data_IF_548773000261
#
_entry.id   IF_548773000261
#
_cell.length_a   1.000
_cell.length_b   1.000
_cell.length_c   1.000
_cell.angle_alpha   90.00
_cell.angle_beta   90.00
_cell.angle_gamma   90.00
#
_symmetry.space_group_name_H-M   'P 1'
#
loop_
_entity.id
_entity.type
_entity.pdbx_description
1 polymer ?
#
# COMPACT_ATOMS: atom_id res chain seq x y z
N UNK A 1 -5.74 17.66 8.58
CA UNK A 1 -6.74 16.57 8.79
C UNK A 1 -6.05 14.74 8.94
N UNK A 2 -5.75 14.59 7.97
CA UNK A 2 -4.84 13.68 7.81
C UNK A 2 -3.57 13.59 8.85
N UNK A 3 -2.94 14.53 9.25
CA UNK A 3 -2.10 15.03 10.38
C UNK A 3 -2.50 14.63 11.35
N UNK A 4 -3.88 15.41 11.78
CA UNK A 4 -4.43 15.69 13.12
C UNK A 4 -4.91 14.11 13.78
N UNK A 5 -5.32 13.38 12.80
CA UNK A 5 -6.13 11.63 12.89
C UNK A 5 -5.07 11.03 12.90
N UNK A 6 -3.81 11.19 12.61
CA UNK A 6 -3.10 9.94 13.37
C UNK A 6 -2.41 10.49 14.58
N UNK A 7 -2.05 11.70 14.74
CA UNK A 7 -1.37 12.37 16.19
C UNK A 7 -2.98 11.40 16.96
N UNK A 8 -3.92 11.78 16.96
CA UNK A 8 -5.16 11.76 17.85
C UNK A 8 -5.55 9.92 18.02
N UNK A 9 -5.08 8.91 16.81
CA UNK A 9 -5.11 7.46 17.03
C UNK A 9 -3.98 7.20 18.04
N UNK A 10 -2.53 7.49 17.59
CA UNK A 10 -1.88 7.71 18.34
C UNK A 10 -1.74 7.53 20.16
N UNK A 11 -2.41 8.66 20.26
CA UNK A 11 -2.49 9.20 21.66
C UNK A 11 -3.13 8.18 22.81
N UNK A 12 -4.44 8.01 21.57
CA UNK A 12 -5.57 7.57 22.15
C UNK A 12 -4.76 5.76 21.99
N UNK A 13 -4.41 5.27 21.49
CA UNK A 13 -3.37 4.20 21.54
C UNK A 13 -2.42 4.14 22.84
N UNK A 14 -2.16 5.09 23.18
CA UNK A 14 -0.83 5.26 24.12
C UNK A 14 -0.89 5.81 25.33
N UNK A 15 -2.20 6.57 25.09
CA UNK A 15 -2.44 7.04 26.82
C UNK A 15 -3.69 6.91 27.49
N UNK A 16 -3.82 6.68 28.66
CA UNK A 16 -4.67 6.26 29.11
C UNK A 16 -6.00 7.52 29.21
N UNK A 17 -6.15 8.63 28.64
CA UNK A 17 -6.92 9.52 28.54
C UNK A 17 -6.59 10.22 27.09
N UNK A 18 -6.96 10.62 25.95
CA UNK A 18 -6.26 11.64 25.39
C UNK A 18 -7.58 13.14 24.86
N UNK A 19 -6.86 14.15 24.78
CA UNK A 19 -7.46 15.35 24.72
C UNK A 19 -6.20 15.91 23.90
N UNK A 20 -7.25 16.80 22.29
CA UNK A 20 -6.44 17.04 21.25
C UNK A 20 -7.30 18.58 21.17
N UNK A 21 -6.43 19.16 20.43
CA UNK A 21 -7.23 20.67 19.90
C UNK A 21 -6.42 20.77 19.00
N UNK A 22 -6.67 20.41 17.78
CA UNK A 22 -6.49 20.60 16.49
C UNK A 22 -6.81 21.74 15.48
N UNK A 23 -6.31 22.20 14.83
CA UNK A 23 -7.36 22.87 13.38
C UNK A 23 -8.36 22.24 13.16
N UNK A 24 -8.50 20.92 12.41
CA UNK A 24 -10.07 20.41 11.70
C UNK A 24 -10.89 19.43 13.16
N UNK A 25 -10.02 19.01 14.03
CA UNK A 25 -10.61 18.01 14.94
C UNK A 25 -10.26 18.69 16.26
N UNK A 26 -11.43 18.28 17.36
CA UNK A 26 -11.03 18.13 18.96
C UNK A 26 -11.38 17.21 19.71
N UNK A 27 -11.19 16.67 20.48
CA UNK A 27 -11.31 15.58 21.03
C UNK A 27 -11.10 15.79 22.26
N UNK A 28 -12.01 15.53 23.24
CA UNK A 28 -11.76 16.20 24.76
C UNK A 28 -11.71 14.74 25.58
N UNK A 29 -11.51 14.24 26.53
CA UNK A 29 -11.09 13.15 27.29
C UNK A 29 -11.17 12.08 26.49
N UNK A 30 -10.89 11.30 25.51
CA UNK A 30 -11.49 10.24 25.39
C UNK A 30 -10.58 9.30 25.78
N UNK A 31 -11.12 8.10 25.49
CA UNK A 31 -10.42 6.99 25.64
C UNK A 31 -10.98 5.73 24.97
N UNK A 32 -9.89 4.60 25.11
CA UNK A 32 -9.77 3.69 23.83
C UNK A 32 -9.23 2.56 24.63
N UNK A 33 -10.49 1.77 25.01
CA UNK A 33 -10.10 0.20 25.82
C UNK A 33 -10.68 -0.53 25.15
N UNK A 34 -10.07 -2.11 25.11
CA UNK A 34 -8.90 -2.28 25.90
C UNK A 34 -7.84 -1.77 24.81
N UNK A 35 -6.67 -0.93 25.03
CA UNK A 35 -5.24 -0.51 24.85
C UNK A 35 -4.93 -2.12 23.34
N UNK A 36 -4.58 -1.50 22.40
CA UNK A 36 -3.74 -2.01 21.79
C UNK A 36 -2.57 -3.12 22.67
N UNK A 37 -2.61 -4.41 22.11
CA UNK A 37 -1.43 -5.35 22.72
C UNK A 37 -0.16 -5.44 22.14
N UNK A 38 0.39 -4.94 21.00
CA UNK A 38 1.19 -4.78 19.90
C UNK A 38 1.72 -3.47 20.94
N UNK A 39 3.25 -3.33 20.83
CA UNK A 39 4.10 -2.35 21.80
C UNK A 39 5.41 -1.79 20.50
N UNK A 40 5.41 -0.76 20.16
CA UNK A 40 5.18 0.51 21.43
C UNK A 40 3.25 0.51 20.74
N UNK A 41 3.21 0.56 19.55
CA UNK A 41 1.65 0.58 18.99
C UNK A 41 1.64 -0.71 17.71
N UNK A 42 0.00 -1.05 17.33
CA UNK A 42 0.02 -1.15 15.89
C UNK A 42 1.04 -0.02 15.01
N UNK A 43 1.28 -1.11 13.84
CA UNK A 43 2.02 -0.29 12.42
C UNK A 43 0.84 0.89 11.98
N UNK A 44 1.10 1.63 11.62
CA UNK A 44 0.12 3.15 11.60
C UNK A 44 0.57 3.09 9.79
N UNK A 45 -0.56 2.35 8.99
CA UNK A 45 -0.09 3.17 7.65
C UNK A 45 -1.22 3.36 6.89
N UNK A 46 -0.65 4.77 5.96
CA UNK A 46 -1.56 5.74 5.46
C UNK A 46 -0.59 4.97 3.54
N UNK A 47 -2.45 5.17 3.23
CA UNK A 47 -2.48 4.88 1.72
C UNK A 47 -3.18 6.31 1.10
N UNK A 48 -2.29 6.41 -0.24
CA UNK A 48 -2.62 7.50 -1.05
C UNK A 48 -0.61 7.84 -1.41
N UNK A 49 -0.86 8.31 -2.81
CA UNK A 49 0.57 9.43 -3.49
C UNK A 49 0.52 10.17 -3.42
N UNK A 50 -0.80 11.34 -3.10
CA UNK A 50 -0.53 12.74 -2.75
C UNK A 50 1.02 13.39 -2.29
N UNK A 51 1.89 13.66 -3.06
CA UNK A 51 3.29 13.70 -2.95
C UNK A 51 3.40 15.20 -2.24
N UNK A 52 2.61 16.08 -2.02
CA UNK A 52 2.87 17.46 -1.06
C UNK A 52 2.31 16.89 0.42
N UNK A 53 1.31 16.53 0.46
CA UNK A 53 0.77 16.54 1.88
C UNK A 53 0.73 15.24 2.39
N UNK A 54 0.51 13.90 1.54
CA UNK A 54 0.24 12.65 1.90
C UNK A 54 1.75 12.05 2.57
N UNK A 55 2.34 12.39 1.56
CA UNK A 55 3.78 11.45 1.45
C UNK A 55 4.52 12.36 2.60
N UNK A 56 4.51 13.60 2.97
CA UNK A 56 5.25 14.52 4.07
C UNK A 56 4.46 13.76 5.50
N UNK A 57 3.11 13.77 5.16
CA UNK A 57 2.40 12.95 6.81
C UNK A 57 3.30 11.74 6.87
N UNK A 58 2.81 10.81 5.87
CA UNK A 58 3.94 9.80 6.20
C UNK A 58 5.49 9.47 6.43
N UNK A 59 5.96 10.56 6.64
CA UNK A 59 7.62 11.05 6.39
C UNK A 59 7.81 11.21 7.87
N UNK A 60 6.85 12.07 8.08
CA UNK A 60 6.35 11.93 9.75
C UNK A 60 6.01 11.05 10.95
N UNK A 61 4.68 10.38 10.36
CA UNK A 61 4.08 9.24 11.57
C UNK A 61 3.70 8.55 11.08
N UNK A 62 4.08 7.47 10.11
CA UNK A 62 3.93 6.64 9.28
C UNK A 62 4.70 5.30 9.55
N UNK A 63 4.31 4.31 9.90
CA UNK A 63 5.16 3.08 9.88
C UNK A 63 5.08 1.94 7.92
N UNK A 64 3.85 2.60 7.83
CA UNK A 64 4.08 1.91 6.13
C UNK A 64 3.27 2.77 5.19
N UNK A 65 3.63 2.63 4.29
CA UNK A 65 2.81 3.70 2.75
C UNK A 65 2.70 3.02 1.84
N UNK A 66 1.36 2.94 1.44
CA UNK A 66 0.69 2.26 0.40
C UNK A 66 0.70 3.48 -0.73
N UNK A 67 0.82 3.23 -2.00
CA UNK A 67 0.85 4.07 -2.66
C UNK A 67 0.78 3.16 -4.54
N UNK A 68 -0.30 3.50 -5.30
CA UNK A 68 0.01 3.02 -6.70
C UNK A 68 0.40 4.21 -7.41
N UNK A 69 1.18 3.38 -8.88
CA UNK A 69 1.34 4.05 -10.08
C UNK A 69 2.20 3.29 -11.13
N UNK A 70 2.46 3.41 -12.12
CA UNK A 70 3.44 2.22 -12.72
C UNK A 70 4.38 2.58 -12.39
N UNK A 71 5.40 1.98 -12.74
CA UNK A 71 6.66 1.64 -12.30
C UNK A 71 7.62 3.00 -11.77
N UNK A 72 7.61 3.93 -12.81
CA UNK A 72 8.00 4.99 -12.82
C UNK A 72 7.70 6.08 -12.06
N UNK A 73 6.02 6.22 -12.66
CA UNK A 73 5.21 6.89 -11.35
C UNK A 73 5.58 6.49 -9.61
N UNK A 74 5.77 5.42 -9.48
CA UNK A 74 6.21 4.65 -8.35
C UNK A 74 7.38 5.20 -7.93
N UNK A 75 8.24 4.65 -8.66
CA UNK A 75 9.86 5.37 -8.07
C UNK A 75 9.77 6.83 -7.92
N UNK A 76 9.06 7.38 -8.32
CA UNK A 76 9.11 8.82 -8.49
C UNK A 76 8.37 9.58 -7.45
N UNK A 77 7.17 8.59 -7.22
CA UNK A 77 6.80 8.99 -5.09
C UNK A 77 7.47 8.35 -4.40
N UNK A 78 8.12 7.36 -4.50
CA UNK A 78 9.56 7.18 -3.25
C UNK A 78 10.40 7.98 -3.24
N UNK A 79 10.72 8.71 -4.55
CA UNK A 79 11.92 9.42 -4.42
C UNK A 79 11.54 10.89 -3.50
N UNK A 80 10.12 11.62 -3.93
CA UNK A 80 9.30 12.77 -3.07
C UNK A 80 9.49 12.12 -1.67
N UNK A 81 9.25 10.54 -1.18
CA UNK A 81 9.12 10.83 0.14
C UNK A 81 9.82 10.20 0.92
N UNK A 82 11.13 10.14 0.12
CA UNK A 82 12.45 10.16 0.55
C UNK A 82 12.85 11.28 0.98
N UNK A 83 13.22 12.48 0.11
CA UNK A 83 12.76 13.42 0.42
C UNK A 83 12.25 14.57 1.62
N UNK A 84 10.90 13.98 1.77
CA UNK A 84 10.34 13.86 2.66
C UNK A 84 11.34 13.83 4.55
N UNK A 85 11.42 12.62 4.37
CA UNK A 85 12.41 11.95 5.46
C UNK A 85 13.36 12.51 5.50
N UNK A 86 14.05 13.04 4.52
CA UNK A 86 15.16 13.51 4.98
C UNK A 86 15.20 14.74 5.40
N UNK A 87 13.94 16.00 5.40
CA UNK A 87 13.38 17.05 5.80
C UNK A 87 13.27 16.82 7.17
N UNK A 88 12.81 16.01 7.49
CA UNK A 88 12.13 15.69 8.91
C UNK A 88 13.04 14.80 9.86
N UNK A 89 14.14 14.68 9.12
CA UNK A 89 15.47 13.93 10.11
C UNK A 89 14.93 12.50 10.35
N UNK A 90 14.43 11.56 9.31
CA UNK A 90 14.02 10.22 9.82
C UNK A 90 14.61 9.40 8.81
N UNK A 91 15.28 8.29 9.11
CA UNK A 91 15.44 7.61 7.90
C UNK A 91 14.35 6.65 7.48
N UNK A 92 13.94 6.56 6.09
CA UNK A 92 13.41 5.78 5.45
C UNK A 92 13.39 4.72 5.41
N UNK A 93 14.14 3.92 5.68
CA UNK A 93 13.90 2.60 5.77
C UNK A 93 13.29 2.63 6.98
N UNK A 94 12.90 3.01 8.40
CA UNK A 94 11.80 2.75 9.01
C UNK A 94 10.36 2.67 8.24
N UNK A 95 10.63 3.10 6.88
CA UNK A 95 8.94 3.02 6.40
C UNK A 95 9.14 2.00 5.13
N UNK A 96 7.70 0.99 5.52
CA UNK A 96 7.54 -0.03 4.50
C UNK A 96 6.87 0.28 3.32
N UNK A 97 7.39 0.35 2.51
CA UNK A 97 6.39 1.26 1.39
C UNK A 97 6.10 0.15 -0.02
N UNK A 98 4.62 -0.06 0.26
CA UNK A 98 3.74 -1.58 -0.12
C UNK A 98 3.07 -0.36 -1.90
N UNK A 99 3.06 -1.86 -3.01
CA UNK A 99 1.55 -1.51 -3.66
C UNK A 99 0.37 -2.02 -3.52
N UNK A 100 -0.27 -1.52 -3.87
CA UNK A 100 -1.90 -2.25 -4.20
C UNK A 100 -2.30 -2.60 -5.54
N UNK A 101 -1.62 -3.29 -6.56
CA UNK A 101 -1.87 -3.73 -7.57
C UNK A 101 -3.52 -4.82 -7.38
N UNK A 102 -4.30 -4.51 -8.35
CA UNK A 102 -5.44 -5.84 -8.66
C UNK A 102 -4.66 -7.42 -9.47
N UNK A 103 -4.68 -8.35 -8.37
CA UNK A 103 -4.33 -9.62 -9.37
C UNK A 103 -5.29 -10.46 -10.36
N UNK A 104 -4.88 -10.34 -11.28
CA UNK A 104 -5.70 -11.52 -12.21
C UNK A 104 -5.09 -12.41 -13.41
N UNK A 105 -4.57 -12.91 -12.31
CA UNK A 105 -3.40 -14.58 -12.95
C UNK A 105 -3.87 -15.56 -13.36
N UNK A 106 -3.43 -16.58 -14.50
CA UNK A 106 -4.31 -17.52 -15.40
C UNK A 106 -2.58 -18.28 -15.78
N UNK A 107 -2.58 -19.91 -15.87
CA UNK A 107 -1.44 -20.35 -16.55
C UNK A 107 -1.36 -20.39 -17.88
N UNK A 108 -2.17 -19.74 -18.18
CA UNK A 108 -1.56 -19.84 -20.26
C UNK A 108 -2.44 -18.19 -20.68
N UNK A 109 -1.81 -17.54 -21.25
CA UNK A 109 -2.23 -16.71 -22.31
C UNK A 109 -3.65 -17.05 -22.91
N UNK A 110 -4.00 -18.18 -23.52
CA UNK A 110 -5.63 -18.31 -23.66
C UNK A 110 -6.69 -18.14 -22.78
N UNK A 111 -6.29 -18.96 -21.48
CA UNK A 111 -6.77 -18.82 -20.37
C UNK A 111 -7.55 -17.06 -19.81
N UNK A 112 -6.23 -16.80 -19.99
CA UNK A 112 -6.32 -15.19 -19.37
C UNK A 112 -7.02 -14.07 -20.21
N UNK A 113 -6.83 -14.41 -21.87
CA UNK A 113 -7.71 -14.04 -23.07
C UNK A 113 -9.50 -13.74 -22.96
N UNK A 114 -9.39 -15.51 -22.61
CA UNK A 114 -10.72 -15.69 -22.16
C UNK A 114 -11.56 -15.36 -21.26
N UNK A 115 -11.12 -15.20 -20.14
CA UNK A 115 -11.53 -14.49 -18.69
C UNK A 115 -11.66 -13.63 -18.13
N UNK A 116 -10.62 -12.54 -19.15
CA UNK A 116 -10.28 -11.13 -18.56
C UNK A 116 -11.67 -10.06 -19.12
N UNK A 117 -12.69 -10.50 -20.02
CA UNK A 117 -13.13 -9.37 -20.40
C UNK A 117 -14.46 -9.39 -19.65
N UNK A 118 -14.60 -10.16 -18.50
CA UNK A 118 -16.13 -10.76 -17.23
C UNK A 118 -15.30 -10.04 -16.36
N UNK A 119 -14.03 -9.37 -16.28
CA UNK A 119 -13.74 -8.66 -15.40
C UNK A 119 -13.44 -7.12 -15.18
N UNK A 120 -13.14 -6.57 -16.57
CA UNK A 120 -12.66 -5.51 -16.35
C UNK A 120 -13.60 -4.37 -16.45
N UNK A 121 -13.42 -3.23 -15.80
CA UNK A 121 -14.11 -1.73 -15.62
C UNK A 121 -14.03 -0.77 -16.34
N UNK A 122 -14.27 -1.11 -17.40
CA UNK A 122 -14.52 -0.05 -18.60
C UNK A 122 -13.02 0.40 -19.10
N UNK A 123 -11.75 0.16 -18.20
CA UNK A 123 -10.18 0.36 -19.05
C UNK A 123 -10.06 -0.70 -20.39
N UNK A 124 -8.85 -0.55 -21.35
CA UNK A 124 -8.38 -2.11 -22.14
C UNK A 124 -8.28 -2.47 -21.24
N UNK A 125 -7.93 -3.54 -22.36
CA UNK A 125 -6.92 -4.84 -21.51
C UNK A 125 -6.04 -4.57 -21.42
N UNK A 126 -5.39 -3.92 -22.05
CA UNK A 126 -3.42 -3.26 -22.03
C UNK A 126 -3.28 -2.35 -21.05
N UNK A 127 -4.03 -1.52 -20.80
CA UNK A 127 -4.01 -0.79 -19.42
C UNK A 127 -4.46 -1.55 -18.24
N UNK A 128 -5.18 -1.93 -18.62
CA UNK A 128 -5.14 -2.78 -16.93
C UNK A 128 -4.26 -3.71 -16.68
N UNK A 129 -3.97 -4.32 -17.57
CA UNK A 129 -2.72 -5.14 -17.33
C UNK A 129 -1.36 -4.49 -16.88
N UNK A 130 -1.28 -3.51 -17.79
CA UNK A 130 0.36 -2.52 -17.66
C UNK A 130 -0.21 -2.25 -16.06
N UNK A 131 -1.36 -1.38 -15.45
CA UNK A 131 -1.10 -0.96 -14.19
C UNK A 131 -1.35 -1.59 -12.94
N UNK A 132 -1.82 -3.26 -13.25
CA UNK A 132 -2.19 -4.03 -12.08
C UNK A 132 -0.80 -5.64 -12.37
N UNK A 133 -1.35 -6.46 -11.37
CA UNK A 133 -0.86 -7.81 -11.72
C UNK A 133 -1.39 -8.35 -12.30
N UNK A 134 -1.72 -8.49 -13.68
CA UNK A 134 -2.27 -8.75 -15.07
C UNK A 134 -1.31 -10.10 -15.70
N UNK A 135 -1.97 -11.11 -15.76
CA UNK A 135 -0.95 -11.92 -16.56
C UNK A 135 -0.39 -13.24 -16.44
N UNK A 136 0.11 -13.95 -17.37
CA UNK A 136 1.19 -15.45 -16.55
C UNK A 136 1.48 -15.41 -15.54
N UNK A 137 1.94 -16.29 -14.65
CA UNK A 137 2.81 -16.51 -13.31
C UNK A 137 3.94 -15.68 -13.62
N UNK A 138 4.85 -16.24 -14.91
CA UNK A 138 6.00 -15.34 -15.14
C UNK A 138 6.29 -13.87 -15.48
N UNK A 139 4.82 -13.19 -15.82
CA UNK A 139 4.83 -12.12 -16.46
C UNK A 139 4.45 -11.03 -15.21
N UNK A 140 3.68 -11.85 -14.29
CA UNK A 140 3.62 -11.27 -12.81
C UNK A 140 4.90 -11.43 -12.27
N UNK A 141 5.52 -12.52 -12.18
CA UNK A 141 7.04 -12.45 -11.29
C UNK A 141 8.13 -11.36 -11.64
N UNK A 142 8.14 -11.00 -13.54
CA UNK A 142 9.19 -10.23 -14.07
C UNK A 142 8.65 -8.60 -13.08
N UNK A 143 7.32 -8.34 -13.24
CA UNK A 143 6.36 -7.14 -12.59
C UNK A 143 6.61 -7.07 -11.68
N UNK A 144 7.01 -7.96 -10.27
CA UNK A 144 7.23 -8.34 -8.82
C UNK A 144 8.74 -7.96 -8.95
N UNK A 145 9.27 -8.25 -9.87
CA UNK A 145 10.42 -7.71 -9.28
C UNK A 145 11.08 -6.30 -10.36
N UNK A 146 10.43 -6.30 -11.01
CA UNK A 146 10.47 -4.70 -11.08
C UNK A 146 9.71 -3.46 -10.14
N UNK A 147 8.96 -3.92 -9.26
CA UNK A 147 8.94 -3.18 -8.22
C UNK A 147 9.63 -3.24 -6.59
N UNK A 148 10.07 -4.84 -6.90
CA UNK A 148 10.86 -4.67 -5.81
C UNK A 148 12.51 -3.79 -6.07
N UNK A 149 13.00 -4.29 -7.07
CA UNK A 149 13.89 -3.38 -7.40
C UNK A 149 14.20 -1.98 -7.41
N UNK A 150 12.94 -1.23 -8.09
CA UNK A 150 12.70 0.09 -7.45
C UNK A 150 12.54 0.50 -6.02
N UNK A 151 12.30 -0.59 -5.23
CA UNK A 151 12.46 -0.28 -3.40
C UNK A 151 11.05 -0.65 -3.12
N UNK A 152 10.20 -1.50 -3.63
CA UNK A 152 8.63 -1.81 -2.82
C UNK A 152 9.18 -2.67 -2.15
N UNK A 153 8.78 -2.83 -0.82
CA UNK A 153 8.81 -3.56 0.10
C UNK A 153 7.35 -4.37 0.32
N UNK A 154 6.68 -4.71 0.10
CA UNK A 154 5.67 -5.32 -0.20
C UNK A 154 3.97 -5.49 -1.32
N UNK A 155 3.33 -6.31 -1.03
CA UNK A 155 2.20 -6.21 -2.30
C UNK A 155 1.21 -6.56 -1.24
N UNK A 156 -0.09 -5.63 -1.30
CA UNK A 156 -1.39 -5.20 -0.75
C UNK A 156 -2.56 -5.81 -1.80
N UNK A 157 -2.15 -7.08 -2.98
CA UNK A 157 -3.14 -7.20 -3.74
C UNK A 157 -4.93 -7.55 -3.44
N UNK A 158 -5.40 -6.83 -4.50
CA UNK A 158 -6.95 -6.96 -4.41
C UNK A 158 -7.22 -8.35 -5.56
N UNK A 159 -8.12 -9.13 -5.33
CA UNK A 159 -8.34 -10.28 -6.30
C UNK A 159 -9.68 -9.95 -7.06
N UNK A 160 -9.15 -9.52 -8.12
CA UNK A 160 -9.89 -9.08 -9.31
C UNK A 160 -11.28 -10.36 -10.05
N UNK A 161 -10.75 -11.71 -9.78
CA UNK A 161 -11.60 -13.12 -9.61
C UNK A 161 -12.36 -13.28 -8.58
N UNK A 162 -12.52 -12.97 -7.57
CA UNK A 162 -13.59 -12.81 -6.49
C UNK A 162 -14.65 -13.38 -6.82
N UNK A 163 -15.69 -14.58 -6.03
CA UNK A 163 -14.98 -15.66 -5.14
C UNK A 163 -13.82 -16.22 -5.88
N UNK A 164 -13.45 -16.67 -6.76
CA UNK A 164 -12.34 -17.83 -7.23
C UNK A 164 -11.30 -17.38 -6.44
N UNK A 165 -10.04 -18.08 -6.18
CA UNK A 165 -9.14 -18.51 -5.38
C UNK A 165 -7.89 -18.39 -6.54
N UNK A 166 -8.18 -18.66 -7.41
CA UNK A 166 -7.25 -18.90 -8.74
C UNK A 166 -6.16 -18.14 -8.88
N UNK A 167 -6.72 -16.70 -8.75
CA UNK A 167 -5.24 -15.64 -8.96
C UNK A 167 -4.48 -15.82 -7.84
N UNK A 168 -5.03 -15.84 -5.78
CA UNK A 168 -4.33 -15.87 -4.88
C UNK A 168 -3.69 -16.84 -5.18
N UNK A 169 -4.05 -18.36 -5.31
CA UNK A 169 -3.40 -19.40 -5.73
C UNK A 169 -2.24 -19.16 -6.26
N UNK A 170 -2.08 -18.89 -7.35
CA UNK A 170 -1.08 -18.49 -8.73
C UNK A 170 0.05 -17.59 -7.93
N UNK A 171 -0.07 -16.42 -7.55
CA UNK A 171 0.39 -15.39 -6.97
C UNK A 171 1.09 -15.83 -5.98
N UNK A 172 0.31 -16.73 -4.88
CA UNK A 172 1.19 -17.16 -3.83
C UNK A 172 2.31 -18.11 -4.01
N UNK A 173 2.09 -18.69 -4.84
CA UNK A 173 3.49 -19.64 -6.18
C UNK A 173 4.45 -18.50 -6.98
N UNK A 174 4.00 -16.95 -7.22
CA UNK A 174 4.96 -16.40 -7.79
C UNK A 174 5.66 -15.91 -6.83
N UNK A 175 5.00 -15.44 -5.36
CA UNK A 175 5.49 -15.13 -4.28
C UNK A 175 6.47 -16.31 -4.03
N UNK A 176 6.67 -17.08 -3.78
CA UNK A 176 7.33 -18.00 -2.90
C UNK A 176 9.07 -18.10 -4.05
N UNK A 177 9.34 -17.10 -5.20
CA UNK A 177 10.70 -17.50 -5.69
C UNK A 177 11.16 -15.62 -4.91
N UNK A 178 10.56 -14.88 -3.88
CA UNK A 178 10.74 -13.65 -3.62
C UNK A 178 10.98 -13.90 -2.40
N UNK A 179 11.63 -15.12 -1.70
CA UNK A 179 12.16 -15.18 -0.32
C UNK A 179 13.43 -15.02 0.37
#
# INVERSE_FOLDING_TARGET
MLRESVEIVRSMWTESETTYKGKYYEVFRANCDPKPLQKPTPPIWIGGGGEQLTLRVVAQLADCSNFGGLPDEWARKRETLLGHCKTVGRDPMEIRMTWSPEIFIRETERELLADAPKRMNGESFEEWRASNLVGTPDEVAEKVATYIKIGCSGFIPWSADYPSTTSIELFAKVMANFK
#
